data_IF_311291010294
#
_entry.id   IF_311291010294
#
_cell.length_a   1.000
_cell.length_b   1.000
_cell.length_c   1.000
_cell.angle_alpha   90.00
_cell.angle_beta   90.00
_cell.angle_gamma   90.00
#
_symmetry.space_group_name_H-M   'P 1'
#
loop_
_entity.id
_entity.type
_entity.pdbx_description
1 polymer ?
#
# COMPACT_ATOMS: atom_id res chain seq x y z
N UNK A 1 -10.57 21.01 -5.12
CA UNK A 1 -9.82 20.01 -4.08
C UNK A 1 -8.48 20.60 -3.82
N UNK A 2 -8.41 20.41 -2.69
CA UNK A 2 -7.15 20.51 -2.13
C UNK A 2 -5.69 19.89 -2.57
N UNK A 3 -4.99 20.48 -2.72
CA UNK A 3 -3.48 19.85 -2.56
C UNK A 3 -3.40 18.27 -1.86
N UNK A 4 -2.77 16.97 -2.07
CA UNK A 4 -2.41 16.60 -0.94
C UNK A 4 -1.30 16.62 -0.19
N UNK A 5 -1.19 16.35 1.05
CA UNK A 5 -0.43 16.56 2.19
C UNK A 5 0.58 16.17 2.49
N UNK A 6 0.56 14.23 1.62
CA UNK A 6 1.76 13.87 1.12
C UNK A 6 1.26 13.21 0.03
N UNK A 7 2.61 12.69 -0.59
CA UNK A 7 2.75 12.09 -2.43
C UNK A 7 3.95 10.84 -1.62
N UNK A 8 3.75 9.92 -1.95
CA UNK A 8 4.89 8.63 -2.40
C UNK A 8 4.77 7.89 -3.23
N UNK A 9 6.55 8.37 -4.09
CA UNK A 9 6.46 7.29 -5.57
C UNK A 9 6.98 6.08 -5.56
N UNK A 10 6.66 5.05 -5.78
CA UNK A 10 6.79 3.97 -5.62
C UNK A 10 7.20 2.93 -6.90
N UNK A 11 8.13 2.02 -7.39
CA UNK A 11 8.22 0.85 -8.41
C UNK A 11 7.53 0.00 -7.70
N UNK A 12 6.95 -0.53 -8.90
CA UNK A 12 6.52 -1.81 -9.58
C UNK A 12 7.54 -2.79 -10.68
N UNK A 13 8.50 -3.45 -10.12
CA UNK A 13 8.88 -4.05 -11.21
C UNK A 13 8.76 -5.40 -11.64
N UNK A 14 8.04 -5.65 -12.85
CA UNK A 14 7.26 -6.78 -13.83
C UNK A 14 8.39 -8.27 -13.75
N UNK A 15 8.03 -9.14 -13.95
CA UNK A 15 8.93 -10.00 -14.25
C UNK A 15 9.39 -10.29 -15.15
N UNK A 16 9.02 -9.33 -15.97
CA UNK A 16 9.57 -9.45 -17.52
C UNK A 16 10.76 -8.17 -17.07
N UNK A 17 10.73 -7.80 -16.48
CA UNK A 17 12.00 -6.64 -15.71
C UNK A 17 11.66 -5.36 -16.37
N UNK A 18 10.72 -5.28 -16.58
CA UNK A 18 9.84 -3.66 -16.92
C UNK A 18 9.70 -3.30 -15.34
N UNK A 19 9.85 -1.86 -15.48
CA UNK A 19 9.42 -0.88 -14.04
C UNK A 19 8.55 0.15 -14.48
N UNK A 20 7.44 0.36 -13.53
CA UNK A 20 6.55 1.32 -13.59
C UNK A 20 6.34 2.00 -12.50
N UNK A 21 6.13 3.44 -12.54
CA UNK A 21 5.89 3.92 -11.07
C UNK A 21 4.52 4.29 -11.01
N UNK A 22 4.17 4.06 -9.10
CA UNK A 22 3.03 3.76 -8.70
C UNK A 22 2.84 5.16 -7.88
N UNK A 23 1.78 6.13 -7.79
CA UNK A 23 1.54 6.94 -6.41
C UNK A 23 0.71 6.63 -5.63
N UNK A 24 1.02 6.87 -4.68
CA UNK A 24 -0.20 6.93 -3.98
C UNK A 24 0.05 8.25 -2.97
N UNK A 25 -1.03 8.94 -2.90
CA UNK A 25 -1.50 10.73 -2.88
C UNK A 25 -2.45 10.19 -1.66
N UNK A 26 -2.43 11.28 -0.67
CA UNK A 26 -3.22 11.23 0.44
C UNK A 26 -3.60 12.71 1.17
N UNK A 27 -4.60 12.64 1.33
CA UNK A 27 -5.37 14.34 1.39
C UNK A 27 -5.17 14.74 2.65
N UNK A 28 -5.54 16.01 3.48
CA UNK A 28 -5.55 16.67 4.55
C UNK A 28 -7.39 15.68 5.11
N UNK A 29 -7.41 15.58 6.33
CA UNK A 29 -8.45 14.56 6.96
C UNK A 29 -9.23 16.07 7.17
N UNK A 30 -10.83 15.88 6.83
CA UNK A 30 -11.60 16.42 6.62
C UNK A 30 -13.26 16.01 7.19
N UNK A 31 -13.95 17.01 7.99
CA UNK A 31 -14.79 16.17 8.97
C UNK A 31 -15.94 16.71 7.98
N UNK A 32 -17.11 15.41 7.66
CA UNK A 32 -17.98 15.40 6.68
C UNK A 32 -19.28 15.13 7.54
N UNK A 33 -20.33 15.92 7.81
CA UNK A 33 -21.19 15.79 8.41
C UNK A 33 -22.00 14.82 8.72
N UNK A 34 -22.20 13.99 7.48
CA UNK A 34 -23.21 12.78 7.93
C UNK A 34 -22.24 11.39 7.57
N UNK A 35 -20.39 11.70 8.03
CA UNK A 35 -19.80 10.20 8.20
C UNK A 35 -18.96 10.43 8.76
N UNK A 36 -18.80 11.84 9.58
CA UNK A 36 -17.07 11.40 10.36
C UNK A 36 -16.51 12.28 9.86
N UNK A 37 -14.70 12.05 10.61
CA UNK A 37 -13.98 12.67 9.91
C UNK A 37 -13.26 11.58 9.39
N UNK A 38 -13.23 11.81 7.94
CA UNK A 38 -12.54 11.31 6.90
C UNK A 38 -11.06 11.87 6.04
N UNK A 39 -10.30 10.67 5.43
CA UNK A 39 -9.33 10.79 4.73
C UNK A 39 -9.29 10.61 3.78
N UNK A 40 -9.28 11.35 2.29
CA UNK A 40 -9.19 10.78 0.99
C UNK A 40 -8.09 9.91 0.61
N UNK A 41 -7.97 9.55 -0.06
CA UNK A 41 -6.50 8.86 -1.00
C UNK A 41 -6.42 8.08 -2.14
N UNK A 42 -5.58 8.68 -3.15
CA UNK A 42 -5.77 7.88 -4.21
C UNK A 42 -4.34 7.27 -4.79
N UNK A 43 -4.45 5.59 -5.35
CA UNK A 43 -3.44 4.90 -5.58
C UNK A 43 -3.41 4.79 -7.16
N UNK A 44 -2.92 5.53 -7.63
CA UNK A 44 -2.28 5.80 -9.19
C UNK A 44 -1.26 4.20 -9.88
N UNK A 45 -1.85 3.37 -10.22
CA UNK A 45 -1.18 2.07 -10.94
C UNK A 45 -0.83 2.21 -11.92
N UNK A 46 -0.09 1.33 -12.57
CA UNK A 46 0.70 1.11 -13.84
C UNK A 46 -0.52 0.97 -15.28
N UNK A 47 -0.35 1.83 -15.83
CA UNK A 47 -1.14 1.85 -16.98
C UNK A 47 -2.07 2.68 -17.08
N UNK A 48 -2.06 3.90 -15.86
CA UNK A 48 -3.03 4.24 -15.48
C UNK A 48 -4.49 4.22 -14.87
N UNK A 49 -4.36 3.28 -14.23
CA UNK A 49 -5.21 2.85 -13.40
C UNK A 49 -5.50 3.35 -12.04
N UNK A 50 -6.29 3.56 -11.49
CA UNK A 50 -6.73 5.04 -10.41
C UNK A 50 -7.76 4.04 -9.23
N UNK A 51 -6.69 3.80 -8.44
CA UNK A 51 -8.17 3.45 -7.09
C UNK A 51 -8.17 4.23 -6.48
N UNK A 52 -9.57 4.86 -6.00
CA UNK A 52 -9.72 5.74 -5.15
C UNK A 52 -10.80 4.96 -4.16
N UNK A 53 -10.66 5.84 -2.56
CA UNK A 53 -10.99 5.37 -1.14
C UNK A 53 -10.43 6.65 -0.32
N UNK A 54 -11.21 6.06 0.70
CA UNK A 54 -10.78 6.97 2.12
C UNK A 54 -10.64 6.13 3.49
N UNK A 55 -9.94 6.35 4.51
CA UNK A 55 -10.11 5.81 5.67
C UNK A 55 -11.26 7.18 6.54
N UNK A 56 -11.95 6.37 7.02
CA UNK A 56 -12.54 7.14 8.27
C UNK A 56 -12.51 7.10 9.67
N UNK A 57 -12.95 7.77 10.72
CA UNK A 57 -12.96 7.87 12.02
C UNK A 57 -14.16 8.99 12.84
N UNK A 58 -13.46 8.37 14.22
CA UNK A 58 -14.80 9.29 15.05
C UNK A 58 -14.03 11.11 15.02
N UNK A 59 -12.28 10.37 14.99
CA UNK A 59 -11.48 12.18 14.93
C UNK A 59 -10.77 12.19 13.68
N UNK A 60 -10.28 13.33 13.40
CA UNK A 60 -8.91 13.23 12.66
C UNK A 60 -7.94 12.34 12.15
N UNK A 61 -7.34 11.85 13.33
CA UNK A 61 -6.40 10.91 13.44
C UNK A 61 -6.55 9.67 13.04
N UNK A 62 -7.51 9.27 13.59
CA UNK A 62 -8.33 7.75 13.14
C UNK A 62 -8.81 7.87 11.80
N UNK A 63 -9.53 8.93 11.30
CA UNK A 63 -9.58 8.46 9.79
C UNK A 63 -8.12 8.98 8.97
N UNK A 64 -6.89 9.31 9.47
CA UNK A 64 -5.88 9.15 8.48
C UNK A 64 -5.21 7.93 8.97
N UNK A 65 -5.18 7.62 10.16
CA UNK A 65 -4.91 5.53 10.92
C UNK A 65 -5.39 4.60 9.75
N UNK A 66 -7.27 4.74 9.37
CA UNK A 66 -7.52 4.04 9.19
C UNK A 66 -7.07 4.14 7.43
N UNK A 67 -6.91 5.32 6.70
CA UNK A 67 -6.48 5.79 5.31
C UNK A 67 -4.83 4.77 5.20
N UNK A 68 -4.07 5.27 6.53
CA UNK A 68 -2.61 4.22 5.72
C UNK A 68 -2.75 3.49 6.46
N UNK A 69 -3.75 2.66 6.86
CA UNK A 69 -3.83 1.03 7.67
C UNK A 69 -4.45 0.36 5.94
N UNK A 70 -5.33 0.90 4.80
CA UNK A 70 -6.15 0.95 4.02
C UNK A 70 -5.33 0.46 2.55
N UNK A 71 -4.32 1.45 2.72
CA UNK A 71 -3.09 1.54 1.01
C UNK A 71 -2.50 0.81 0.99
N UNK A 72 -1.74 0.21 2.69
CA UNK A 72 -1.25 -1.24 1.86
C UNK A 72 -2.25 -2.17 1.41
N UNK A 73 -3.17 -2.58 1.66
CA UNK A 73 -4.23 -4.19 1.62
C UNK A 73 -4.75 -3.74 0.20
N UNK A 74 -5.25 -2.18 0.06
CA UNK A 74 -5.47 -1.92 -1.30
C UNK A 74 -4.18 -2.08 -2.43
N UNK A 75 -2.98 -1.96 -2.22
CA UNK A 75 -2.15 -1.97 -2.97
C UNK A 75 -1.25 -3.28 -2.91
N UNK A 76 -1.70 -4.95 -2.36
CA UNK A 76 -1.42 -6.16 -2.45
C UNK A 76 -1.84 -6.70 -3.31
N UNK A 77 -3.23 -6.02 -4.26
CA UNK A 77 -3.67 -6.08 -5.60
C UNK A 77 -2.37 -6.07 -6.23
N UNK A 78 -1.48 -5.33 -6.49
CA UNK A 78 -0.66 -5.16 -7.71
C UNK A 78 0.70 -5.80 -7.01
N UNK A 79 0.54 -6.37 -5.91
CA UNK A 79 1.46 -7.62 -5.40
C UNK A 79 1.59 -8.82 -6.67
N UNK A 80 0.29 -9.08 -7.02
CA UNK A 80 0.01 -10.12 -8.10
C UNK A 80 0.59 -9.73 -9.66
N UNK A 81 1.06 -8.85 -9.86
CA UNK A 81 1.77 -7.95 -11.03
C UNK A 81 3.32 -7.76 -11.27
N UNK A 82 3.98 -8.06 -9.40
CA UNK A 82 4.98 -7.72 -9.56
C UNK A 82 5.83 -7.55 -8.18
N UNK A 83 7.02 -7.17 -8.26
CA UNK A 83 7.71 -6.70 -6.59
C UNK A 83 7.22 -5.47 -6.52
N UNK A 84 6.74 -4.54 -5.28
CA UNK A 84 7.11 -3.34 -5.10
C UNK A 84 7.82 -2.92 -4.52
N UNK A 85 9.10 -2.10 -4.48
CA UNK A 85 9.53 -1.39 -3.63
C UNK A 85 9.72 0.55 -3.72
N UNK A 86 9.99 1.24 -2.48
CA UNK A 86 9.72 2.01 -2.49
C UNK A 86 11.77 2.53 -3.22
N UNK A 87 11.68 3.69 -3.97
CA UNK A 87 13.13 3.65 -4.52
C UNK A 87 13.63 4.53 -3.55
N UNK A 88 15.01 4.29 -2.71
CA UNK A 88 16.22 4.48 -1.88
C UNK A 88 16.49 3.74 -0.90
N UNK A 89 15.73 2.49 -0.61
CA UNK A 89 16.05 1.97 0.70
C UNK A 89 15.43 0.71 0.45
N UNK A 90 15.87 -1.00 0.70
CA UNK A 90 14.89 -1.95 1.22
C UNK A 90 13.71 -1.88 1.72
N UNK A 91 13.42 -0.43 2.30
CA UNK A 91 11.93 -0.71 3.24
C UNK A 91 11.39 -1.10 2.25
N UNK A 92 10.78 -1.97 2.66
CA UNK A 92 9.44 -2.64 2.25
C UNK A 92 8.40 -1.39 2.69
N UNK A 93 7.17 -1.02 1.94
CA UNK A 93 6.82 0.37 2.11
C UNK A 93 5.63 -0.31 3.37
N UNK A 94 5.26 -1.81 4.19
CA UNK A 94 5.18 -2.38 4.93
C UNK A 94 5.99 -3.64 5.55
N UNK A 95 5.85 -3.92 6.95
CA UNK A 95 6.67 -4.85 7.05
C UNK A 95 6.12 -6.37 5.96
N UNK A 96 6.75 -6.99 6.01
CA UNK A 96 6.90 -7.90 5.02
C UNK A 96 6.60 -9.20 5.91
N UNK A 97 5.35 -9.56 6.04
CA UNK A 97 4.94 -10.84 7.32
C UNK A 97 5.86 -12.12 6.19
N UNK A 98 6.79 -12.42 6.71
CA UNK A 98 7.69 -13.97 6.31
C UNK A 98 6.44 -14.61 5.99
N UNK A 99 6.28 -15.19 4.78
CA UNK A 99 5.91 -16.86 4.78
C UNK A 99 6.61 -17.32 5.51
N UNK A 100 5.87 -17.81 6.79
CA UNK A 100 6.23 -18.64 7.47
C UNK A 100 6.73 -20.34 6.32
N UNK A 101 8.11 -20.22 5.93
CA UNK A 101 8.43 -21.26 5.16
C UNK A 101 8.46 -22.60 6.10
N UNK A 102 7.40 -23.37 5.07
CA UNK A 102 6.98 -24.68 6.07
C UNK A 102 8.07 -25.14 6.29
N UNK A 103 8.46 -25.79 7.39
CA UNK A 103 9.75 -26.51 7.67
C UNK A 103 10.22 -27.23 6.68
N UNK A 104 10.95 -27.83 6.49
CA UNK A 104 11.93 -28.92 5.29
C UNK A 104 11.43 -30.27 6.20
N UNK A 105 10.58 -31.13 5.66
CA UNK A 105 10.44 -32.62 6.49
C UNK A 105 11.74 -32.56 6.60
N UNK A 106 12.26 -33.03 7.37
CA UNK A 106 14.13 -34.10 7.30
C UNK A 106 14.09 -34.66 6.45
N UNK A 107 15.26 -35.02 6.15
CA UNK A 107 15.81 -36.08 5.81
C UNK A 107 15.79 -37.16 6.55
N UNK A 108 14.93 -38.71 5.86
CA UNK A 108 15.35 -39.54 6.79
C UNK A 108 16.28 -40.13 7.40
N UNK A 109 17.10 -40.44 8.51
CA UNK A 109 18.35 -41.10 8.80
C UNK A 109 18.38 -42.49 8.33
N UNK A 110 18.85 -42.68 7.61
CA UNK A 110 19.21 -44.38 7.07
C UNK A 110 20.25 -44.35 8.02
N UNK A 111 19.56 -45.87 9.32
CA UNK A 111 20.70 -46.73 9.81
C UNK A 111 21.16 -47.58 8.71
#
# INVERSE_FOLDING_TARGET
>A
MHLPIAERELTLKRPDGTEQAIRVLLWKPEFRHERGWEVDFEIRGPGGEVTRSHGSGLDAFQALYGALHMIPILMDGLSALGQVSAHEDDWHWFPAIPQLTKPTPGKPHSE
#
